data_IF_872518330920
#
_entry.id   IF_872518330920
#
_cell.length_a   1.000
_cell.length_b   1.000
_cell.length_c   1.000
_cell.angle_alpha   90.00
_cell.angle_beta   90.00
_cell.angle_gamma   90.00
#
_symmetry.space_group_name_H-M   'P 1'
#
loop_
_entity.id
_entity.type
_entity.pdbx_description
1 polymer ?
#
# COMPACT_ATOMS: atom_id res chain seq x y z
N UNK A 1 16.47 -2.12 14.68
CA UNK A 1 15.84 -2.02 12.83
C UNK A 1 15.09 -2.99 12.21
N UNK A 2 15.02 -4.02 12.57
CA UNK A 2 14.70 -5.47 11.26
C UNK A 2 13.19 -5.52 12.08
N UNK A 3 12.48 -5.10 12.89
CA UNK A 3 10.58 -5.28 13.52
C UNK A 3 9.53 -4.93 12.81
N UNK A 4 10.26 -3.36 12.12
CA UNK A 4 8.96 -2.58 11.23
C UNK A 4 8.78 -3.35 10.14
N UNK A 5 9.52 -3.80 9.36
CA UNK A 5 8.64 -4.46 8.24
C UNK A 5 8.27 -5.71 8.09
N UNK A 6 8.46 -6.68 9.58
CA UNK A 6 7.63 -8.09 9.80
C UNK A 6 6.31 -8.30 10.60
N UNK A 7 6.18 -7.10 10.62
CA UNK A 7 4.70 -6.96 11.15
C UNK A 7 3.57 -7.06 10.37
N UNK A 8 3.48 -6.15 9.63
CA UNK A 8 2.18 -6.45 8.42
C UNK A 8 2.26 -7.79 7.51
N UNK A 9 3.16 -8.63 7.59
CA UNK A 9 3.62 -9.75 6.78
C UNK A 9 2.84 -10.46 8.10
N UNK A 10 3.73 -10.68 9.21
CA UNK A 10 3.08 -11.16 10.38
C UNK A 10 1.88 -11.07 10.36
N UNK A 11 0.61 -9.71 10.49
CA UNK A 11 -0.76 -9.72 10.36
C UNK A 11 -1.42 -9.96 9.75
N UNK A 12 -0.83 -10.71 8.53
CA UNK A 12 -1.44 -11.36 7.03
C UNK A 12 -1.44 -12.65 7.52
N UNK A 13 -0.33 -13.42 7.92
CA UNK A 13 -0.45 -14.47 8.05
C UNK A 13 -1.24 -14.93 9.26
N UNK A 14 -0.93 -14.36 10.58
CA UNK A 14 -2.00 -14.84 11.60
C UNK A 14 -3.55 -14.45 11.51
N UNK A 15 -3.99 -13.17 10.74
CA UNK A 15 -5.58 -13.04 9.81
C UNK A 15 -5.86 -14.34 9.28
N UNK A 16 -5.12 -14.90 8.77
CA UNK A 16 -5.32 -16.20 7.98
C UNK A 16 -5.60 -16.92 8.31
N UNK A 17 -4.62 -17.74 9.60
CA UNK A 17 -4.58 -18.41 10.29
C UNK A 17 -6.18 -18.40 11.28
N UNK A 18 -6.48 -17.48 11.39
CA UNK A 18 -7.56 -16.78 12.42
C UNK A 18 -8.91 -17.46 11.59
N UNK A 19 -9.10 -17.00 10.12
CA UNK A 19 -9.97 -17.15 9.20
C UNK A 19 -9.88 -18.92 8.90
N UNK A 20 -8.57 -19.28 8.83
CA UNK A 20 -8.36 -21.14 9.19
C UNK A 20 -9.45 -21.65 9.82
N UNK A 21 -8.92 -21.35 11.10
CA UNK A 21 -9.54 -21.72 12.01
C UNK A 21 -10.81 -21.36 12.40
N UNK A 22 -11.76 -20.52 12.39
CA UNK A 22 -13.25 -20.35 11.87
C UNK A 22 -13.96 -21.30 10.45
N UNK A 23 -13.16 -21.42 10.03
CA UNK A 23 -13.67 -22.55 8.80
C UNK A 23 -13.66 -24.21 9.51
N UNK A 24 -12.40 -24.64 10.10
CA UNK A 24 -12.41 -25.79 10.79
C UNK A 24 -11.25 -25.65 11.75
N UNK A 25 -11.68 -25.54 13.38
CA UNK A 25 -10.98 -25.46 14.38
C UNK A 25 -9.61 -26.57 14.81
N UNK A 26 -10.17 -27.82 14.14
CA UNK A 26 -8.88 -28.71 14.18
C UNK A 26 -8.63 -29.35 13.30
N UNK A 27 -7.74 -28.21 12.38
CA UNK A 27 -7.24 -28.56 11.15
C UNK A 27 -5.88 -29.18 11.79
N UNK A 28 -5.76 -30.36 11.04
CA UNK A 28 -4.17 -31.00 10.91
C UNK A 28 -3.44 -31.49 9.37
N UNK A 29 -2.12 -31.25 9.08
CA UNK A 29 -1.75 -31.23 8.07
C UNK A 29 -2.35 -32.59 7.28
N UNK A 30 -2.66 -33.60 8.08
CA UNK A 30 -2.86 -34.88 7.06
C UNK A 30 -4.75 -34.85 6.80
N UNK A 31 -5.15 -33.74 7.62
CA UNK A 31 -6.57 -33.44 7.08
C UNK A 31 -6.91 -32.49 5.07
N UNK A 32 -5.62 -31.76 5.33
CA UNK A 32 -5.48 -30.88 4.07
C UNK A 32 -5.27 -31.74 2.61
N UNK A 33 -6.50 -31.87 2.37
CA UNK A 33 -6.47 -32.93 0.95
C UNK A 33 -7.21 -31.26 -0.10
N UNK A 34 -7.30 -32.21 -1.12
CA UNK A 34 -8.06 -31.82 -2.20
C UNK A 34 -9.19 -30.78 -1.88
N UNK A 35 -9.94 -32.11 -1.67
CA UNK A 35 -11.31 -31.46 -0.97
C UNK A 35 -11.68 -30.30 -0.17
N UNK A 36 -10.24 -30.56 0.94
CA UNK A 36 -10.24 -29.39 1.49
C UNK A 36 -10.28 -28.09 1.36
N UNK A 37 -9.13 -28.04 0.50
CA UNK A 37 -9.35 -26.74 -0.59
C UNK A 37 -10.39 -26.34 -1.08
N UNK A 38 -11.05 -27.57 -1.50
CA UNK A 38 -12.11 -26.80 -2.63
C UNK A 38 -12.89 -26.08 -1.32
N UNK A 39 -13.30 -27.07 -0.41
CA UNK A 39 -14.29 -26.53 0.72
C UNK A 39 -14.18 -25.31 1.39
N UNK A 40 -12.29 -25.33 1.72
CA UNK A 40 -12.40 -23.54 2.14
C UNK A 40 -12.58 -22.42 0.84
N UNK A 41 -12.39 -22.75 -0.25
CA UNK A 41 -12.93 -21.82 -0.92
C UNK A 41 -14.10 -21.16 -1.31
N UNK A 42 -14.80 -22.69 -1.25
CA UNK A 42 -16.21 -21.95 -1.21
C UNK A 42 -16.51 -21.27 0.35
N UNK A 43 -16.01 -21.51 1.31
CA UNK A 43 -16.41 -21.23 2.29
C UNK A 43 -15.53 -19.30 2.14
N UNK A 44 -14.21 -19.35 1.91
CA UNK A 44 -14.20 -17.87 1.48
C UNK A 44 -15.02 -17.14 0.73
N UNK A 45 -15.65 -17.52 -0.01
CA UNK A 45 -16.39 -16.97 -1.15
C UNK A 45 -18.07 -16.54 -0.80
N UNK A 46 -18.50 -17.48 -0.08
CA UNK A 46 -19.40 -17.76 0.58
C UNK A 46 -19.65 -16.97 1.98
N UNK A 47 -19.06 -17.49 2.67
CA UNK A 47 -18.85 -17.32 4.33
C UNK A 47 -18.54 -16.65 5.35
N UNK A 48 -17.20 -16.36 4.83
CA UNK A 48 -16.05 -15.70 5.54
C UNK A 48 -16.37 -14.23 5.28
N UNK A 49 -16.71 -13.81 6.75
CA UNK A 49 -16.67 -12.32 6.83
C UNK A 49 -16.03 -11.54 7.99
N UNK A 50 -15.65 -10.29 7.32
CA UNK A 50 -14.83 -9.12 8.02
C UNK A 50 -15.32 -9.23 10.03
N UNK A 51 -14.82 -8.91 10.47
CA UNK A 51 -14.91 -8.32 12.21
C UNK A 51 -16.33 -7.86 11.87
N UNK A 52 -16.65 -6.68 10.80
CA UNK A 52 -17.98 -6.38 11.18
C UNK A 52 -18.98 -6.58 10.16
N UNK A 53 -18.97 -8.15 10.21
CA UNK A 53 -20.20 -8.70 9.28
C UNK A 53 -20.05 -8.52 8.27
N UNK A 54 -19.34 -7.76 7.54
CA UNK A 54 -19.16 -7.73 6.09
C UNK A 54 -18.41 -8.87 4.91
N UNK A 55 -19.13 -9.42 3.90
CA UNK A 55 -18.39 -10.25 3.48
C UNK A 55 -16.99 -9.68 2.88
N UNK A 56 -16.14 -11.01 2.84
CA UNK A 56 -14.69 -10.26 2.53
C UNK A 56 -14.73 -9.93 0.94
N UNK A 57 -13.89 -9.05 0.37
CA UNK A 57 -13.20 -9.22 -0.80
C UNK A 57 -12.85 -10.49 -1.45
N UNK A 58 -12.59 -10.55 -2.75
CA UNK A 58 -12.45 -11.30 -3.47
C UNK A 58 -10.50 -11.13 -3.47
N UNK A 59 -10.19 -10.36 -3.32
CA UNK A 59 -9.13 -9.87 -3.13
C UNK A 59 -7.99 -10.08 -1.66
N UNK A 60 -9.42 -10.33 -1.03
CA UNK A 60 -9.04 -11.18 0.67
C UNK A 60 -8.87 -12.08 0.59
N UNK A 61 -9.80 -12.82 0.21
CA UNK A 61 -9.83 -14.48 -0.18
C UNK A 61 -8.72 -15.01 -1.04
N UNK A 62 -8.54 -14.45 -1.77
CA UNK A 62 -7.28 -14.75 -2.50
C UNK A 62 -5.61 -14.40 -1.73
N UNK A 63 -5.91 -13.78 -1.12
CA UNK A 63 -4.26 -13.60 0.26
C UNK A 63 -4.72 -14.99 1.14
N UNK A 64 -6.19 -15.03 1.60
CA UNK A 64 -5.95 -15.72 2.75
C UNK A 64 -5.85 -17.47 2.43
N UNK A 65 -5.98 -18.15 0.86
CA UNK A 65 -6.30 -18.96 0.20
C UNK A 65 -4.39 -19.04 -0.32
N UNK A 66 -3.88 -18.13 -0.90
CA UNK A 66 -2.57 -18.05 -1.31
C UNK A 66 -1.09 -18.30 0.38
N UNK A 67 -2.17 -18.10 1.27
CA UNK A 67 -1.48 -17.99 2.63
C UNK A 67 -1.08 -18.99 3.01
N UNK A 68 -1.96 -20.46 2.56
CA UNK A 68 -2.45 -21.58 3.17
C UNK A 68 -1.37 -22.31 2.21
N UNK A 69 -1.73 -21.59 0.91
CA UNK A 69 -0.66 -22.52 -0.35
C UNK A 69 1.16 -22.25 -0.04
N UNK A 70 1.24 -21.54 0.53
CA UNK A 70 2.41 -20.82 0.82
C UNK A 70 2.91 -21.54 2.28
N UNK A 71 1.95 -21.84 3.57
CA UNK A 71 2.57 -22.64 4.59
C UNK A 71 2.53 -23.82 4.12
N UNK A 72 1.68 -24.36 3.64
CA UNK A 72 2.00 -26.24 2.90
C UNK A 72 3.25 -26.28 2.19
N UNK A 73 3.33 -25.42 1.08
CA UNK A 73 4.72 -25.36 0.80
C UNK A 73 6.10 -25.93 1.46
N UNK A 74 5.78 -24.79 3.03
CA UNK A 74 6.58 -24.78 3.51
C UNK A 74 6.76 -25.95 4.57
N UNK A 75 5.59 -26.88 4.74
CA UNK A 75 5.31 -27.86 5.34
C UNK A 75 6.10 -28.91 4.19
N UNK A 76 5.89 -29.00 3.15
CA UNK A 76 6.76 -30.04 1.93
C UNK A 76 8.02 -29.94 2.33
N UNK A 77 9.08 -28.44 2.34
CA UNK A 77 9.80 -28.15 2.81
C UNK A 77 10.77 -29.30 4.00
N UNK A 78 9.98 -28.99 4.77
CA UNK A 78 9.97 -29.62 6.36
C UNK A 78 10.12 -30.92 5.69
N UNK A 79 9.54 -31.48 5.20
CA UNK A 79 9.29 -32.55 4.54
C UNK A 79 8.17 -33.70 5.87
N UNK A 80 6.55 -32.34 6.43
CA UNK A 80 5.77 -32.75 7.12
C UNK A 80 4.86 -33.31 6.52
N UNK A 81 4.83 -33.27 4.84
CA UNK A 81 3.81 -33.43 4.23
C UNK A 81 4.31 -33.80 2.82
N UNK A 82 3.91 -34.99 2.11
CA UNK A 82 4.67 -35.08 0.84
C UNK A 82 4.19 -34.44 -0.11
N UNK A 83 3.53 -33.76 -0.73
CA UNK A 83 2.79 -32.66 -1.76
C UNK A 83 1.90 -31.62 -1.02
N UNK A 84 1.82 -30.39 -2.03
CA UNK A 84 0.95 -29.70 -1.28
C UNK A 84 -0.40 -30.00 -2.23
N UNK A 85 -1.43 -30.42 -1.65
CA UNK A 85 -2.60 -30.14 -2.33
C UNK A 85 -2.80 -29.86 -3.29
N UNK A 86 -2.63 -28.31 -3.29
CA UNK A 86 -3.26 -26.86 -4.16
C UNK A 86 -2.74 -27.35 -5.59
N UNK A 87 -1.92 -27.91 -5.82
CA UNK A 87 -1.28 -28.56 -6.90
C UNK A 87 -2.57 -29.25 -7.59
N UNK A 88 -3.33 -29.87 -7.15
CA UNK A 88 -3.89 -30.98 -7.78
C UNK A 88 -5.18 -30.19 -7.99
N UNK A 89 -5.58 -29.08 -7.74
CA UNK A 89 -6.74 -28.07 -7.77
C UNK A 89 -6.71 -27.83 -9.64
N UNK A 90 -7.56 -27.49 -10.27
CA UNK A 90 -7.91 -27.34 -11.62
C UNK A 90 -8.40 -25.51 -11.96
N UNK A 91 -7.43 -25.22 -12.62
CA UNK A 91 -7.22 -23.58 -12.64
C UNK A 91 -8.98 -22.89 -12.61
N UNK A 92 -10.06 -23.82 -12.65
CA UNK A 92 -11.48 -23.31 -12.57
C UNK A 92 -11.70 -22.92 -11.15
N UNK A 93 -11.10 -23.98 -10.33
CA UNK A 93 -11.50 -24.01 -8.65
C UNK A 93 -10.65 -23.24 -7.98
N UNK A 94 -9.06 -22.36 -8.75
CA UNK A 94 -8.70 -21.73 -7.82
C UNK A 94 -9.02 -20.49 -7.78
N UNK A 95 -9.09 -19.43 -6.74
CA UNK A 95 -9.34 -17.91 -7.16
C UNK A 95 -8.53 -17.19 -8.01
N UNK A 96 -8.73 -16.78 -8.78
CA UNK A 96 -8.51 -15.68 -9.54
C UNK A 96 -8.31 -14.50 -8.89
N UNK A 97 -6.95 -14.18 -9.24
CA UNK A 97 -6.63 -12.80 -9.00
C UNK A 97 -7.59 -11.91 -9.38
N UNK A 98 -8.13 -10.73 -8.52
CA UNK A 98 -9.18 -10.09 -9.54
C UNK A 98 -8.44 -8.99 -10.13
N UNK A 99 -8.77 -8.29 -10.99
CA UNK A 99 -8.08 -7.26 -11.47
C UNK A 99 -8.14 -5.77 -10.46
N UNK A 100 -7.09 -5.09 -10.80
CA UNK A 100 -7.33 -4.19 -9.79
C UNK A 100 -6.66 -2.85 -10.75
N UNK A 101 -8.15 -2.07 -10.96
CA UNK A 101 -7.98 -0.43 -11.44
C UNK A 101 -7.55 0.29 -10.42
N UNK A 102 -6.48 0.88 -10.54
CA UNK A 102 -5.44 1.58 -9.57
C UNK A 102 -6.22 3.18 -10.07
N UNK A 103 -6.54 3.61 -9.25
CA UNK A 103 -7.00 5.32 -9.61
C UNK A 103 -5.39 5.84 -9.42
N UNK A 104 -5.45 6.87 -10.29
CA UNK A 104 -4.67 7.85 -10.42
C UNK A 104 -5.03 9.27 -10.78
N UNK A 105 -4.42 10.44 -11.28
CA UNK A 105 -4.93 11.81 -10.78
C UNK A 105 -4.49 12.15 -12.77
N UNK A 106 -5.62 12.49 -13.53
CA UNK A 106 -4.66 13.60 -14.37
C UNK A 106 -4.12 15.02 -14.39
N UNK A 107 -3.19 15.30 -15.19
CA UNK A 107 -2.79 16.54 -14.14
C UNK A 107 -4.13 17.81 -14.51
N UNK A 108 -5.09 17.85 -15.40
CA UNK A 108 -6.22 18.59 -14.79
C UNK A 108 -6.78 18.45 -13.54
N UNK A 109 -7.01 17.27 -12.97
CA UNK A 109 -7.40 16.83 -11.70
C UNK A 109 -6.58 17.13 -11.05
N UNK A 110 -5.09 17.24 -11.08
CA UNK A 110 -4.12 17.83 -9.79
C UNK A 110 -4.62 19.16 -10.17
N UNK A 111 -4.81 19.61 -11.33
CA UNK A 111 -4.81 21.39 -11.20
C UNK A 111 -6.02 22.10 -10.52
N UNK A 112 -7.33 20.93 -10.46
CA UNK A 112 -8.02 21.24 -9.67
C UNK A 112 -8.35 21.33 -8.35
N UNK A 113 -7.56 20.37 -8.00
CA UNK A 113 -7.02 19.96 -6.35
C UNK A 113 -6.17 21.34 -5.95
N UNK A 114 -5.36 21.86 -7.11
CA UNK A 114 -4.43 22.89 -6.69
C UNK A 114 -4.88 23.93 -6.23
N UNK A 115 -6.09 24.50 -7.23
CA UNK A 115 -7.13 25.43 -7.38
C UNK A 115 -8.36 25.84 -6.54
N UNK A 116 -8.49 24.76 -5.75
CA UNK A 116 -9.50 24.21 -4.74
C UNK A 116 -8.87 24.36 -3.23
N UNK A 117 -9.03 25.25 -2.13
CA UNK A 117 -8.70 25.29 -1.25
C UNK A 117 -8.93 23.90 0.00
N UNK A 118 -8.23 24.14 0.65
CA UNK A 118 -8.00 23.15 1.76
C UNK A 118 -7.46 23.46 2.91
N UNK A 119 -8.81 23.11 3.78
CA UNK A 119 -7.85 23.78 5.46
C UNK A 119 -6.54 23.29 5.83
N UNK A 120 -5.89 22.52 6.01
CA UNK A 120 -5.01 22.09 6.23
C UNK A 120 -3.44 22.18 5.10
N UNK A 121 -3.12 22.99 5.48
CA UNK A 121 -2.09 23.40 4.41
C UNK A 121 -0.81 22.33 4.26
N UNK A 122 -0.20 21.83 5.78
CA UNK A 122 0.61 20.87 5.54
C UNK A 122 0.13 19.39 4.81
N UNK A 123 -1.34 18.59 4.77
CA UNK A 123 -1.48 18.32 4.54
C UNK A 123 -1.80 18.12 2.80
N UNK A 124 -2.12 19.30 2.21
CA UNK A 124 -2.13 19.72 1.10
C UNK A 124 -0.65 20.09 0.54
N UNK A 125 0.46 20.21 0.77
CA UNK A 125 1.95 20.15 0.60
C UNK A 125 2.40 18.88 0.61
N UNK A 126 2.19 18.07 1.40
CA UNK A 126 2.61 16.69 1.41
C UNK A 126 1.84 15.76 0.60
N UNK A 127 0.33 16.39 -0.15
CA UNK A 127 0.19 15.01 -0.78
C UNK A 127 0.36 16.10 -2.18
N UNK A 128 0.50 17.00 -2.10
CA UNK A 128 1.07 17.46 -3.67
C UNK A 128 2.47 17.25 -4.18
N UNK A 129 3.26 17.29 -2.89
CA UNK A 129 4.50 16.89 -3.10
C UNK A 129 4.83 15.71 -3.40
N UNK A 130 3.92 14.42 -3.03
CA UNK A 130 3.56 13.01 -3.02
C UNK A 130 3.68 12.74 -4.71
N UNK A 131 2.48 13.68 -5.22
CA UNK A 131 2.16 13.67 -6.82
C UNK A 131 2.91 14.13 -7.51
N UNK A 132 4.49 14.72 -7.45
CA UNK A 132 5.37 15.25 -8.22
C UNK A 132 6.65 14.29 -8.30
N UNK A 133 6.81 14.12 -6.93
CA UNK A 133 8.28 13.22 -6.21
C UNK A 133 7.87 11.36 -6.02
N UNK A 134 6.67 10.78 -5.81
CA UNK A 134 5.92 9.58 -6.13
C UNK A 134 6.31 9.10 -4.90
N UNK A 135 6.93 9.46 -3.62
CA UNK A 135 7.15 9.38 -2.45
C UNK A 135 6.02 8.83 -1.50
N UNK A 136 6.12 7.75 -0.67
CA UNK A 136 5.02 7.11 -0.11
C UNK A 136 4.54 8.03 1.57
N UNK A 137 3.64 7.93 1.69
CA UNK A 137 3.08 8.31 2.80
C UNK A 137 4.24 7.70 4.59
N UNK A 138 4.32 6.84 4.37
CA UNK A 138 5.33 6.18 5.18
C UNK A 138 6.63 7.23 5.33
N UNK A 139 7.18 7.39 4.00
CA UNK A 139 8.55 8.18 3.82
C UNK A 139 8.03 9.96 4.16
N UNK A 140 7.31 9.99 3.58
CA UNK A 140 6.72 11.79 3.64
C UNK A 140 7.17 11.97 5.30
N UNK A 141 6.44 11.10 5.90
CA UNK A 141 6.13 11.07 7.62
C UNK A 141 7.28 11.12 8.20
N UNK A 142 8.23 10.35 8.07
CA UNK A 142 9.62 10.60 8.09
C UNK A 142 10.74 11.00 7.73
N UNK A 143 10.58 12.06 6.46
CA UNK A 143 11.19 13.37 5.66
C UNK A 143 11.72 14.23 6.84
N UNK A 144 12.68 14.42 6.85
CA UNK A 144 13.60 15.40 7.67
C UNK A 144 13.91 16.29 6.90
N UNK A 145 14.34 17.40 7.27
CA UNK A 145 15.60 18.49 6.14
C UNK A 145 16.67 18.43 6.25
N UNK A 146 17.56 17.42 6.63
CA UNK A 146 18.47 16.82 5.96
C UNK A 146 18.80 15.45 5.54
N UNK A 147 17.36 14.94 4.94
CA UNK A 147 17.13 14.26 3.76
C UNK A 147 16.97 15.14 1.78
N UNK A 148 16.77 16.18 2.26
CA UNK A 148 16.63 17.18 0.78
C UNK A 148 17.62 17.75 1.17
N UNK A 149 18.44 17.60 -0.13
CA UNK A 149 19.66 18.21 -0.64
C UNK A 149 19.76 19.24 -1.94
N UNK A 150 21.10 19.89 -2.13
CA UNK A 150 20.58 20.42 -3.81
C UNK A 150 22.69 20.01 -3.75
N UNK A 151 22.48 19.18 -5.43
CA UNK A 151 23.72 18.86 -5.61
C UNK A 151 24.02 19.19 -7.27
N UNK A 152 24.92 19.67 -7.69
CA UNK A 152 24.85 20.51 -8.98
C UNK A 152 23.71 21.23 -9.38
N UNK A 153 23.00 21.76 -8.84
CA UNK A 153 21.82 22.57 -8.97
C UNK A 153 20.43 22.08 -8.72
N UNK A 154 20.78 20.56 -8.79
CA UNK A 154 19.21 19.78 -9.00
C UNK A 154 18.91 19.19 -7.33
N UNK A 155 17.89 19.65 -6.99
CA UNK A 155 17.49 19.41 -5.74
C UNK A 155 17.24 17.30 -5.34
N UNK A 156 17.65 17.09 -4.83
CA UNK A 156 17.61 15.77 -4.53
C UNK A 156 16.92 15.33 -3.00
N UNK A 157 16.29 14.59 -2.92
CA UNK A 157 15.40 13.74 -1.35
C UNK A 157 16.38 12.30 -1.45
N UNK A 158 16.58 12.05 -0.35
CA UNK A 158 17.44 11.19 0.26
C UNK A 158 16.18 10.18 0.52
N UNK A 159 15.83 9.00 0.50
CA UNK A 159 15.66 8.15 1.43
C UNK A 159 16.00 6.44 1.16
N UNK A 160 16.21 6.00 2.79
CA UNK A 160 16.24 4.74 3.17
C UNK A 160 15.05 3.77 2.60
N UNK A 161 14.57 3.18 2.05
CA UNK A 161 14.08 1.94 1.38
C UNK A 161 13.70 1.32 2.30
N UNK A 162 12.81 0.37 3.04
CA UNK A 162 12.58 -0.49 4.43
C UNK A 162 13.02 -1.99 3.73
N UNK A 163 13.32 -2.02 2.72
CA UNK A 163 13.08 -3.58 2.15
C UNK A 163 14.97 -3.34 1.62
N UNK A 164 15.50 -2.56 1.44
CA UNK A 164 17.32 -2.24 1.27
C UNK A 164 17.61 -1.18 1.87
N UNK A 165 18.53 -1.29 2.86
CA UNK A 165 18.95 -0.72 3.35
C UNK A 165 19.95 0.84 2.73
N UNK A 166 20.18 0.43 1.30
CA UNK A 166 20.80 1.54 0.78
C UNK A 166 20.07 2.74 0.33
N UNK A 167 20.62 4.17 0.53
CA UNK A 167 19.72 5.36 0.20
C UNK A 167 19.27 5.18 -1.08
N UNK A 168 18.36 5.52 -1.63
CA UNK A 168 17.88 6.21 -2.62
C UNK A 168 17.93 7.87 -2.93
N UNK A 169 18.18 8.12 -4.01
CA UNK A 169 18.30 9.50 -4.50
C UNK A 169 17.39 9.59 -5.71
N UNK A 170 16.19 10.39 -5.39
CA UNK A 170 15.07 10.75 -5.93
C UNK A 170 15.41 12.56 -6.73
N UNK A 171 15.55 12.64 -7.73
CA UNK A 171 15.79 14.24 -8.39
C UNK A 171 14.22 14.62 -8.20
N UNK A 172 14.26 15.89 -7.62
CA UNK A 172 13.10 16.86 -7.67
C UNK A 172 12.30 17.48 -8.71
N UNK A 173 11.58 17.51 -9.01
CA UNK A 173 11.18 18.76 -9.87
C UNK A 173 10.88 19.42 -9.79
N UNK A 174 11.19 20.38 -10.35
CA UNK A 174 10.39 22.38 -10.09
C UNK A 174 9.31 22.82 -9.46
N UNK A 175 8.37 21.60 -9.41
CA UNK A 175 6.77 21.00 -9.55
C UNK A 175 7.06 20.90 -7.94
N UNK A 176 7.55 19.33 -7.45
CA UNK A 176 7.85 19.08 -6.51
C UNK A 176 8.59 20.26 -5.31
N UNK A 177 9.29 20.52 -5.59
CA UNK A 177 9.56 22.48 -4.85
C UNK A 177 9.10 23.12 -4.65
N UNK A 178 8.25 22.80 -5.51
CA UNK A 178 7.53 23.87 -4.89
C UNK A 178 5.96 23.67 -4.14
N UNK A 179 6.11 22.50 -3.63
CA UNK A 179 5.15 21.98 -2.63
C UNK A 179 6.03 21.86 -0.93
N UNK A 180 7.30 21.71 -1.18
CA UNK A 180 8.11 21.74 0.04
C UNK A 180 7.61 23.00 0.86
N UNK A 181 7.18 22.86 2.07
CA UNK A 181 7.13 23.70 3.23
C UNK A 181 8.31 24.66 3.15
N UNK A 182 8.33 25.67 3.78
CA UNK A 182 9.27 27.09 4.06
C UNK A 182 9.89 26.30 5.28
N UNK A 183 11.17 26.17 4.97
CA UNK A 183 12.45 25.89 6.37
C UNK A 183 12.59 26.79 7.79
N UNK A 184 12.04 27.71 7.88
CA UNK A 184 11.69 28.63 8.59
C UNK A 184 12.52 28.26 10.08
N UNK A 185 13.68 28.26 9.97
CA UNK A 185 14.37 28.07 10.87
C UNK A 185 14.67 26.56 11.02
N UNK A 186 14.08 25.38 10.95
CA UNK A 186 13.90 24.09 11.26
C UNK A 186 15.11 23.74 11.10
N UNK A 187 15.61 22.43 12.31
CA UNK A 187 17.22 22.13 12.56
C UNK A 187 17.02 21.07 11.25
N UNK A 188 18.35 20.77 10.50
CA UNK A 188 18.43 19.11 9.90
C UNK A 188 17.66 18.20 10.35
N UNK A 189 17.37 18.02 11.39
CA UNK A 189 16.88 16.56 11.92
C UNK A 189 15.33 16.73 11.82
N UNK A 190 14.89 18.09 11.84
CA UNK A 190 13.29 18.70 11.66
C UNK A 190 12.52 18.13 11.01
N UNK A 191 11.17 17.65 11.18
CA UNK A 191 10.74 16.79 10.37
C UNK A 191 10.20 18.06 8.92
N UNK A 192 10.29 17.79 7.69
CA UNK A 192 9.63 18.35 6.58
C UNK A 192 8.20 18.69 6.49
N UNK A 193 7.13 17.52 7.06
CA UNK A 193 6.31 17.73 7.42
C UNK A 193 5.31 16.75 8.59
N UNK A 194 5.57 17.92 9.61
CA UNK A 194 5.46 17.43 11.08
C UNK A 194 4.29 17.48 11.40
N UNK A 195 3.32 18.01 10.94
CA UNK A 195 1.54 17.92 11.47
C UNK A 195 1.02 17.21 10.97
N UNK A 196 1.09 15.78 9.80
CA UNK A 196 0.13 14.94 9.43
C UNK A 196 -0.58 14.38 10.43
N UNK A 197 -1.81 14.26 9.91
CA UNK A 197 -2.96 13.18 10.66
C UNK A 197 -2.51 12.20 10.63
N UNK A 198 -3.55 11.13 11.57
CA UNK A 198 -3.29 9.77 11.50
C UNK A 198 -3.85 9.36 9.65
N UNK A 199 -3.92 8.18 9.74
CA UNK A 199 -3.53 7.46 8.19
C UNK A 199 -5.13 7.94 8.01
N UNK A 200 -6.39 7.51 8.65
CA UNK A 200 -7.98 7.30 8.25
C UNK A 200 -8.23 8.91 8.45
N UNK A 201 -7.69 9.91 9.05
CA UNK A 201 -7.94 11.13 9.15
C UNK A 201 -7.57 11.92 7.78
N UNK A 202 -6.30 11.87 7.32
CA UNK A 202 -5.92 11.69 5.87
C UNK A 202 -6.94 11.60 5.05
N UNK A 203 -6.90 10.55 5.13
CA UNK A 203 -8.38 9.44 4.04
C UNK A 203 -9.03 10.25 3.72
N UNK A 204 -10.23 10.54 5.43
CA UNK A 204 -11.37 11.55 5.22
C UNK A 204 -10.82 13.14 4.36
N UNK A 205 -10.16 13.35 4.79
CA UNK A 205 -9.52 14.78 4.18
C UNK A 205 -9.35 14.87 2.84
N UNK A 206 -8.83 13.83 2.54
CA UNK A 206 -7.95 13.96 1.05
C UNK A 206 -9.12 13.82 -0.01
N UNK A 207 -10.52 13.04 0.66
CA UNK A 207 -11.71 12.82 0.08
C UNK A 207 -12.27 13.88 -0.32
N UNK A 208 -12.70 14.78 1.02
CA UNK A 208 -13.46 15.71 1.14
C UNK A 208 -12.63 17.24 0.33
N UNK A 209 -11.49 16.98 0.26
CA UNK A 209 -10.77 17.77 -0.95
C UNK A 209 -11.07 17.28 -2.30
N UNK A 210 -11.18 16.14 -2.71
CA UNK A 210 -11.28 15.73 -3.95
C UNK A 210 -12.57 16.45 -4.17
N UNK A 211 -13.69 15.34 -3.80
CA UNK A 211 -15.05 15.75 -3.79
C UNK A 211 -15.13 17.30 -3.90
N UNK A 212 -15.02 18.54 -3.15
CA UNK A 212 -14.81 19.96 -3.09
C UNK A 212 -14.08 20.19 -5.41
N UNK A 213 -12.88 19.47 -5.26
CA UNK A 213 -12.56 19.86 -6.23
C UNK A 213 -13.20 19.28 -7.26
N UNK A 214 -14.41 18.82 -7.26
CA UNK A 214 -15.16 17.67 -8.27
C UNK A 214 -14.71 16.66 -9.04
N UNK A 215 -13.00 15.98 -8.42
CA UNK A 215 -12.78 14.89 -8.52
C UNK A 215 -13.41 13.29 -8.36
N UNK A 216 -14.21 12.71 -9.12
CA UNK A 216 -14.93 11.79 -8.71
C UNK A 216 -13.88 10.02 -8.47
N UNK A 217 -12.97 10.48 -8.19
CA UNK A 217 -11.68 9.20 -7.83
C UNK A 217 -11.26 8.77 -6.63
N UNK A 218 -11.03 7.95 -5.68
CA UNK A 218 -10.62 7.41 -4.53
C UNK A 218 -9.25 8.15 -4.39
N UNK A 219 -9.26 9.24 -3.73
CA UNK A 219 -8.02 9.91 -3.61
C UNK A 219 -7.63 9.79 -2.43
N UNK A 220 -6.38 9.00 -2.32
CA UNK A 220 -5.35 8.77 -1.01
C UNK A 220 -3.61 9.03 -1.53
N UNK A 221 -3.02 9.02 -0.62
CA UNK A 221 -1.34 8.88 -0.80
C UNK A 221 -0.97 8.04 -1.98
N UNK A 222 -1.60 6.60 -2.20
CA UNK A 222 -1.72 5.68 -3.03
C UNK A 222 -1.67 6.40 -4.46
N UNK A 223 -3.00 7.29 -4.55
CA UNK A 223 -3.05 7.81 -5.67
C UNK A 223 -2.20 8.38 -6.18
N UNK A 224 -1.76 9.65 -5.29
CA UNK A 224 -0.65 10.71 -5.51
C UNK A 224 0.71 9.88 -6.03
N UNK A 225 1.12 9.05 -5.52
CA UNK A 225 2.10 7.96 -6.14
C UNK A 225 1.90 7.46 -7.38
N UNK A 226 1.00 6.79 -7.57
CA UNK A 226 0.60 6.60 -8.70
C UNK A 226 0.28 7.45 -10.30
N UNK A 227 -0.16 8.71 -9.54
CA UNK A 227 0.08 9.87 -10.41
C UNK A 227 1.28 10.45 -10.98
N UNK A 228 2.42 10.40 -9.98
CA UNK A 228 3.49 10.56 -10.46
C UNK A 228 3.57 9.73 -11.30
N UNK A 229 3.65 8.47 -11.33
CA UNK A 229 4.09 7.25 -12.18
C UNK A 229 3.41 7.38 -13.35
N UNK A 230 2.32 7.49 -13.40
CA UNK A 230 2.03 8.14 -14.76
C UNK A 230 2.46 9.17 -15.46
N UNK A 231 2.35 10.39 -14.80
CA UNK A 231 2.86 11.59 -15.40
C UNK A 231 4.31 11.45 -16.14
N UNK A 232 5.19 10.70 -14.87
CA UNK A 232 6.42 10.30 -15.69
C UNK A 232 6.14 9.26 -17.22
N UNK A 233 5.99 8.28 -17.46
CA UNK A 233 5.62 7.56 -18.52
C UNK A 233 4.92 8.55 -19.55
N UNK A 234 3.87 8.92 -18.94
CA UNK A 234 3.34 10.22 -19.96
C UNK A 234 4.48 11.04 -21.04
N UNK A 235 5.57 11.47 -19.82
CA UNK A 235 6.65 12.84 -20.36
C UNK A 235 8.06 11.36 -20.91
N UNK A 236 7.38 10.32 -21.31
CA UNK A 236 8.39 9.39 -21.61
C UNK A 236 9.75 9.00 -20.86
N UNK A 237 9.39 9.34 -19.51
CA UNK A 237 10.12 8.36 -18.73
C UNK A 237 10.24 6.99 -18.76
N UNK A 238 10.93 6.19 -18.94
CA UNK A 238 11.41 4.52 -19.25
C UNK A 238 11.77 3.82 -17.67
#
# INVERSE_FOLDING_TARGET
GVQTCALPILNGIDNARKNLLKFRADVRLCDVDRQFYIDYIDWLRSSCKTAWGKQITPKTAHSYYTTLRTALNEAVRERLIESNPWYKLEMTEKIKVPESKRDFLTIEEIKKMIATPFFNEQVRQAYLFSCFCGLRISDIRKLRWRDISISGGQWLVSVVMTKTTNPVYIPLSSQAVKWLPERNGCTPDGLVFGGLPNTSNLCVSLKNWADKAGVKKNVTFHTARHSCAVLLLTLGAD
#
